data_IF_326140432383
#
_entry.id   IF_326140432383
#
_cell.length_a   1.000
_cell.length_b   1.000
_cell.length_c   1.000
_cell.angle_alpha   90.00
_cell.angle_beta   90.00
_cell.angle_gamma   90.00
#
_symmetry.space_group_name_H-M   'P 1'
#
loop_
_entity.id
_entity.type
_entity.pdbx_description
1 polymer ?
#
# COMPACT_ATOMS: atom_id res chain seq x y z
N UNK A 1 3.03 -14.60 -8.61
CA UNK A 1 2.30 -14.28 -7.39
C UNK A 1 0.85 -15.72 -8.02
N UNK A 2 0.23 -15.03 -9.67
CA UNK A 2 -0.66 -15.58 -9.91
C UNK A 2 -0.66 -17.25 -10.41
N UNK A 3 0.74 -17.87 -10.63
CA UNK A 3 0.60 -19.42 -10.31
C UNK A 3 0.74 -20.14 -9.48
N UNK A 4 0.45 -20.10 -8.34
CA UNK A 4 0.33 -20.18 -6.70
C UNK A 4 -0.57 -19.76 -5.90
N UNK A 5 -1.32 -18.47 -6.10
CA UNK A 5 -2.48 -18.04 -6.15
C UNK A 5 -3.22 -17.85 -6.42
N UNK A 6 -4.50 -17.71 -6.58
CA UNK A 6 -5.77 -17.46 -7.15
C UNK A 6 -6.48 -16.37 -6.79
N UNK A 7 -6.08 -15.20 -6.06
CA UNK A 7 -6.97 -14.28 -5.45
C UNK A 7 -8.62 -13.89 -6.18
N UNK A 8 -10.03 -13.85 -5.88
CA UNK A 8 -10.94 -13.50 -6.24
C UNK A 8 -10.70 -12.14 -6.65
N UNK A 9 -10.35 -11.35 -5.54
CA UNK A 9 -9.96 -10.13 -5.71
C UNK A 9 -9.02 -9.67 -5.40
N UNK A 10 -8.35 -8.26 -6.23
CA UNK A 10 -7.05 -7.57 -5.79
C UNK A 10 -7.98 -5.62 -5.78
N UNK A 11 -7.78 -5.63 -4.76
CA UNK A 11 -7.30 -4.05 -4.04
C UNK A 11 -6.50 -3.13 -4.20
N UNK A 12 -6.06 -2.45 -5.41
CA UNK A 12 -5.28 -1.67 -5.59
C UNK A 12 -5.27 -0.22 -5.17
N UNK A 13 -4.46 0.22 -4.26
CA UNK A 13 -4.19 1.41 -3.45
C UNK A 13 -3.56 2.12 -4.64
N UNK A 14 -4.37 3.42 -4.92
CA UNK A 14 -3.85 4.56 -5.64
C UNK A 14 -2.33 5.85 -5.30
N UNK A 15 -2.30 5.24 -3.88
CA UNK A 15 -1.63 6.28 -3.50
C UNK A 15 -0.75 6.55 -4.37
N UNK A 16 0.57 5.70 -4.70
CA UNK A 16 1.20 5.87 -5.17
C UNK A 16 1.73 6.84 -6.88
N UNK A 17 0.54 6.46 -7.30
CA UNK A 17 0.17 6.77 -8.70
C UNK A 17 0.22 8.30 -8.66
N UNK A 18 -1.16 8.61 -7.51
CA UNK A 18 -1.20 10.10 -7.29
C UNK A 18 -0.19 11.10 -6.12
N UNK A 19 0.38 10.48 -5.78
CA UNK A 19 1.38 11.19 -5.08
C UNK A 19 2.78 11.44 -5.42
N UNK A 20 3.26 10.71 -6.26
CA UNK A 20 4.71 10.41 -6.87
C UNK A 20 4.85 10.67 -8.71
N UNK A 21 5.70 11.81 -8.62
CA UNK A 21 5.56 12.52 -10.04
C UNK A 21 6.91 12.10 -10.79
N UNK A 22 7.98 11.31 -10.31
CA UNK A 22 8.43 10.68 -11.03
C UNK A 22 8.50 9.31 -11.27
N UNK A 23 9.24 9.07 -12.34
CA UNK A 23 8.82 7.29 -12.61
C UNK A 23 9.65 6.08 -12.13
N UNK A 24 10.99 7.18 -11.17
CA UNK A 24 11.80 6.07 -10.45
C UNK A 24 11.80 6.70 -8.77
N UNK A 25 11.78 5.84 -7.79
CA UNK A 25 11.61 6.15 -6.28
C UNK A 25 12.94 5.35 -6.14
N UNK A 26 13.96 6.18 -5.77
CA UNK A 26 15.42 4.70 -5.52
C UNK A 26 15.01 4.04 -3.87
N UNK A 27 14.53 4.98 -2.99
CA UNK A 27 14.71 4.29 -1.90
C UNK A 27 13.49 3.06 -1.62
N UNK A 28 12.39 3.01 -2.49
CA UNK A 28 11.22 2.17 -2.70
C UNK A 28 12.06 0.93 -3.57
N UNK A 29 12.74 1.37 -4.30
CA UNK A 29 13.28 0.33 -4.95
C UNK A 29 14.18 -0.67 -4.39
N UNK A 30 14.81 -0.36 -3.20
CA UNK A 30 15.73 -1.31 -2.32
C UNK A 30 14.41 -2.07 -1.37
N UNK A 31 13.56 -1.36 -0.60
CA UNK A 31 12.76 -1.63 -0.04
C UNK A 31 11.81 -3.09 -0.67
N UNK A 32 11.46 -3.02 -2.17
CA UNK A 32 10.65 -3.65 -2.97
C UNK A 32 11.14 -5.15 -3.63
N UNK A 33 12.71 -4.57 -4.12
CA UNK A 33 13.42 -5.24 -4.72
C UNK A 33 14.53 -6.19 -4.30
N UNK A 34 15.23 -5.80 -2.93
CA UNK A 34 16.50 -6.74 -2.24
C UNK A 34 15.56 -8.30 -1.75
N UNK A 35 13.84 -8.18 -1.23
CA UNK A 35 13.64 -9.16 -1.04
C UNK A 35 13.30 -10.24 -1.88
N UNK A 36 13.33 -10.17 -3.03
CA UNK A 36 13.61 -10.99 -4.35
C UNK A 36 14.12 -11.66 -4.65
N UNK A 37 13.45 -13.21 -4.51
CA UNK A 37 14.56 -14.09 -5.20
C UNK A 37 14.83 -14.02 -6.90
N UNK A 38 16.55 -14.29 -6.82
CA UNK A 38 17.05 -14.21 -8.38
C UNK A 38 16.11 -15.06 -9.22
N UNK A 39 15.71 -14.12 -9.82
CA UNK A 39 14.51 -14.90 -11.01
C UNK A 39 14.31 -14.18 -12.61
N UNK A 40 14.21 -14.11 -13.53
CA UNK A 40 13.34 -13.12 -14.72
C UNK A 40 12.75 -12.33 -14.16
N UNK A 41 11.72 -12.33 -13.45
CA UNK A 41 10.75 -11.06 -12.82
C UNK A 41 11.61 -10.46 -11.97
N UNK A 42 12.94 -10.90 -11.54
CA UNK A 42 13.31 -9.54 -10.70
C UNK A 42 14.29 -8.67 -11.64
N UNK A 43 15.29 -9.72 -12.69
CA UNK A 43 15.61 -8.79 -13.51
C UNK A 43 14.60 -7.86 -14.39
N UNK A 44 13.74 -8.39 -14.61
CA UNK A 44 12.97 -7.53 -15.33
C UNK A 44 12.37 -6.25 -14.27
N UNK A 45 11.74 -6.25 -12.94
CA UNK A 45 11.55 -5.77 -12.23
C UNK A 45 12.95 -4.69 -11.59
N UNK A 46 13.92 -5.11 -12.07
CA UNK A 46 15.03 -4.02 -11.37
C UNK A 46 15.34 -3.12 -12.85
N UNK A 47 15.09 -3.76 -14.05
CA UNK A 47 15.73 -3.19 -15.11
C UNK A 47 14.45 -2.01 -15.29
N UNK A 48 13.59 -2.34 -14.88
CA UNK A 48 11.95 -1.37 -14.88
C UNK A 48 12.16 -0.35 -14.08
N UNK A 49 12.45 -0.85 -13.18
CA UNK A 49 12.25 0.24 -11.85
C UNK A 49 13.54 1.13 -11.43
N UNK A 50 14.77 0.36 -11.80
CA UNK A 50 16.17 1.27 -11.24
C UNK A 50 16.69 1.83 -12.56
N UNK A 51 16.77 3.28 -12.46
CA UNK A 51 18.13 3.92 -14.14
C UNK A 51 19.50 3.82 -13.53
N UNK A 52 19.53 3.48 -12.22
CA UNK A 52 21.52 3.74 -12.49
C UNK A 52 21.68 2.19 -11.41
N UNK A 53 23.36 2.02 -11.07
CA UNK A 53 23.19 0.72 -10.05
C UNK A 53 22.47 -0.84 -10.22
N UNK A 54 21.83 -0.90 -11.00
CA UNK A 54 21.49 -1.94 -11.22
C UNK A 54 21.91 -2.96 -10.68
N UNK A 55 23.48 -2.71 -10.60
CA UNK A 55 23.57 -4.25 -10.31
C UNK A 55 23.58 -4.80 -8.94
N UNK A 56 23.97 -3.77 -8.16
CA UNK A 56 23.70 -4.20 -6.53
C UNK A 56 22.34 -4.84 -6.08
N UNK A 57 21.20 -4.65 -6.67
CA UNK A 57 20.33 -5.83 -6.52
C UNK A 57 20.53 -7.56 -6.93
N UNK A 58 21.40 -7.55 -7.63
CA UNK A 58 21.61 -9.16 -8.21
C UNK A 58 22.86 -9.29 -7.18
N UNK A 59 23.60 -8.38 -7.00
CA UNK A 59 25.20 -8.50 -6.54
C UNK A 59 24.79 -8.46 -5.08
N UNK A 60 23.82 -8.66 -3.89
CA UNK A 60 23.16 -8.54 -2.63
C UNK A 60 24.70 -8.13 -1.75
N UNK A 61 25.41 -9.20 -1.85
CA UNK A 61 27.11 -9.33 -1.54
C UNK A 61 27.98 -7.96 -1.33
N UNK A 62 27.87 -6.80 -2.59
CA UNK A 62 28.08 -5.65 -2.51
C UNK A 62 27.54 -4.98 -1.38
N UNK A 63 27.01 -5.00 -1.14
CA UNK A 63 25.65 -3.72 -0.39
C UNK A 63 26.74 -3.92 1.13
N UNK A 64 25.91 -5.11 1.50
CA UNK A 64 26.75 -6.05 2.93
C UNK A 64 28.12 -5.83 3.51
N UNK A 65 28.86 -5.62 2.19
CA UNK A 65 30.32 -6.07 2.51
C UNK A 65 30.82 -4.81 3.01
N UNK A 66 30.33 -3.80 2.94
CA UNK A 66 30.77 -2.30 3.54
C UNK A 66 30.11 -1.96 5.06
N UNK A 67 29.08 -2.59 5.18
CA UNK A 67 28.53 -2.53 6.57
C UNK A 67 29.02 -3.56 7.89
N UNK A 68 29.88 -4.62 7.46
CA UNK A 68 29.94 -5.47 8.58
C UNK A 68 30.70 -5.52 9.73
N UNK A 69 31.43 -3.73 9.44
CA UNK A 69 32.10 -3.82 10.08
C UNK A 69 31.81 -2.70 10.87
N UNK A 70 30.27 -1.83 10.52
CA UNK A 70 29.73 -1.10 10.99
C UNK A 70 28.58 -1.97 11.94
N UNK A 71 28.66 -2.88 11.77
CA UNK A 71 27.19 -3.56 12.70
C UNK A 71 27.14 -3.62 14.18
N UNK A 72 26.23 -2.92 14.63
CA UNK A 72 26.12 -2.78 16.32
C UNK A 72 25.26 -3.88 16.66
N UNK A 73 25.04 -3.92 18.09
CA UNK A 73 24.59 -4.94 18.53
C UNK A 73 23.14 -4.13 18.87
N UNK A 74 22.55 -3.25 18.20
CA UNK A 74 21.49 -2.96 18.06
C UNK A 74 20.85 -3.29 16.57
N UNK A 75 21.49 -3.67 15.60
CA UNK A 75 21.49 -4.02 14.60
C UNK A 75 21.09 -5.81 14.87
N UNK A 76 21.81 -6.14 15.90
CA UNK A 76 21.46 -7.42 15.62
C UNK A 76 20.38 -8.00 16.65
N UNK A 77 20.13 -7.24 17.06
CA UNK A 77 18.70 -6.99 18.67
C UNK A 77 17.49 -6.99 17.35
N UNK A 78 18.16 -5.60 15.94
CA UNK A 78 16.50 -5.49 15.51
C UNK A 78 16.42 -6.74 14.52
N UNK A 79 17.69 -7.39 14.05
CA UNK A 79 17.36 -8.44 13.10
C UNK A 79 16.67 -9.48 13.73
N UNK A 80 16.92 -10.31 15.33
CA UNK A 80 16.04 -10.69 15.78
C UNK A 80 14.65 -10.21 15.96
N UNK A 81 14.40 -9.11 16.53
CA UNK A 81 13.10 -8.66 17.14
C UNK A 81 11.86 -8.29 15.76
N UNK A 82 12.97 -7.40 14.76
CA UNK A 82 11.79 -7.02 13.87
C UNK A 82 11.28 -8.53 13.26
N UNK A 83 12.04 -9.18 12.85
CA UNK A 83 11.59 -10.49 12.52
C UNK A 83 10.47 -11.38 12.99
N UNK A 84 10.31 -11.34 14.19
CA UNK A 84 9.32 -11.33 15.59
C UNK A 84 8.25 -10.39 15.01
N UNK A 85 8.60 -9.21 15.11
CA UNK A 85 7.05 -8.17 14.86
C UNK A 85 6.53 -8.30 13.78
N UNK A 86 7.11 -8.24 12.72
CA UNK A 86 6.64 -8.81 11.42
C UNK A 86 5.88 -9.63 11.38
N UNK A 87 6.32 -10.83 11.89
CA UNK A 87 5.67 -11.97 11.77
C UNK A 87 4.36 -11.81 12.96
N UNK A 88 4.24 -11.15 13.87
CA UNK A 88 3.58 -11.02 14.88
C UNK A 88 2.33 -9.97 14.29
N UNK A 89 2.93 -9.21 13.25
CA UNK A 89 1.60 -8.27 12.90
C UNK A 89 1.41 -8.06 11.68
N UNK A 90 2.07 -9.69 10.94
CA UNK A 90 1.88 -9.95 9.22
C UNK A 90 2.22 -8.60 8.17
N UNK A 91 3.10 -7.75 8.56
CA UNK A 91 3.39 -7.17 7.72
C UNK A 91 2.53 -5.56 8.01
N UNK A 92 1.64 -5.48 9.11
CA UNK A 92 1.57 -4.38 9.62
C UNK A 92 2.49 -3.76 10.81
N UNK A 93 2.60 -2.75 10.29
CA UNK A 93 3.73 -1.66 11.62
C UNK A 93 2.98 -0.96 11.95
N UNK A 94 2.23 -0.82 13.37
CA UNK A 94 1.95 0.23 14.44
C UNK A 94 2.06 1.72 14.24
N UNK A 95 1.77 2.51 13.91
CA UNK A 95 2.53 4.27 14.28
C UNK A 95 1.57 4.86 15.74
N UNK A 96 2.14 5.05 16.55
CA UNK A 96 2.06 5.23 17.82
C UNK A 96 1.89 6.71 17.86
N UNK A 97 3.03 7.38 17.46
CA UNK A 97 2.89 8.90 17.39
C UNK A 97 1.65 10.06 16.55
N UNK A 98 1.81 10.68 16.92
CA UNK A 98 0.68 11.89 16.20
C UNK A 98 1.46 13.10 15.36
N UNK A 99 0.56 13.53 14.52
CA UNK A 99 0.56 14.68 14.05
C UNK A 99 -0.42 15.58 13.83
N UNK A 100 -1.00 16.90 14.71
CA UNK A 100 -1.91 17.75 14.19
C UNK A 100 -1.81 18.04 13.01
N UNK A 101 -3.01 17.68 12.50
CA UNK A 101 -2.96 17.91 10.77
C UNK A 101 -4.08 18.54 10.61
N UNK A 102 -4.57 19.79 9.19
CA UNK A 102 -5.66 20.43 9.50
C UNK A 102 -6.42 19.41 8.52
N UNK A 103 -7.97 19.37 8.78
CA UNK A 103 -8.69 18.55 7.10
C UNK A 103 -8.88 19.28 6.07
N UNK A 104 -8.15 18.61 4.85
CA UNK A 104 -7.87 19.51 3.74
C UNK A 104 -9.09 19.37 3.02
N UNK A 105 -9.41 20.72 2.60
CA UNK A 105 -10.66 20.88 1.24
C UNK A 105 -10.40 21.03 -0.01
N UNK A 106 -10.80 20.18 -0.98
CA UNK A 106 -10.43 19.67 -2.08
C UNK A 106 -11.64 20.10 -3.12
N UNK A 107 -13.12 20.37 -2.32
CA UNK A 107 -13.76 20.86 -3.17
C UNK A 107 -13.80 21.74 -4.23
N UNK A 108 -12.92 22.80 -4.21
CA UNK A 108 -12.69 23.64 -5.43
C UNK A 108 -11.67 23.14 -6.65
N UNK A 109 -10.74 21.75 -6.45
CA UNK A 109 -10.38 20.96 -7.02
C UNK A 109 -11.28 20.29 -8.32
N UNK A 110 -11.25 21.08 -9.38
CA UNK A 110 -12.49 20.49 -10.41
C UNK A 110 -11.66 19.59 -11.87
N UNK A 111 -10.47 20.33 -11.87
CA UNK A 111 -9.56 19.79 -12.84
C UNK A 111 -8.92 18.29 -12.48
N UNK A 112 -8.20 17.79 -13.99
CA UNK A 112 -8.02 16.31 -14.28
C UNK A 112 -6.14 16.80 -14.11
N UNK A 113 -5.62 16.16 -13.64
CA UNK A 113 -4.35 15.43 -14.46
C UNK A 113 -4.07 14.20 -14.45
N UNK A 114 -3.34 13.54 -15.49
CA UNK A 114 -2.92 12.38 -15.68
C UNK A 114 -2.09 11.58 -14.80
N UNK A 115 -1.63 10.37 -14.71
CA UNK A 115 -0.39 10.40 -13.81
C UNK A 115 0.91 9.74 -14.71
N UNK A 116 1.77 9.70 -14.08
CA UNK A 116 2.69 9.85 -15.26
C UNK A 116 2.89 8.01 -16.36
N UNK A 117 3.42 8.46 -17.67
CA UNK A 117 3.19 7.52 -18.44
C UNK A 117 3.48 6.30 -17.92
N UNK A 118 4.25 5.65 -17.11
CA UNK A 118 4.59 4.89 -16.52
C UNK A 118 3.77 4.30 -15.50
N UNK A 119 3.34 5.37 -15.02
CA UNK A 119 2.08 4.55 -13.68
C UNK A 119 0.99 4.09 -14.79
N UNK A 120 0.64 5.30 -15.71
CA UNK A 120 -0.41 4.67 -16.36
C UNK A 120 0.11 3.38 -17.51
N UNK A 121 1.10 3.15 -17.88
CA UNK A 121 1.66 1.92 -18.09
C UNK A 121 1.59 0.65 -17.80
N UNK A 122 1.35 0.93 -16.43
CA UNK A 122 1.60 -0.62 -15.17
C UNK A 122 0.15 -0.91 -14.80
N UNK A 123 -0.38 0.35 -14.65
CA UNK A 123 -2.06 0.68 -14.14
C UNK A 123 -2.55 -0.42 -15.53
N UNK A 124 -2.31 0.03 -16.60
CA UNK A 124 -3.29 -0.98 -18.04
C UNK A 124 -2.72 -2.15 -17.36
N UNK A 125 -1.71 -2.71 -17.46
CA UNK A 125 -1.06 -4.14 -17.37
C UNK A 125 -1.42 -4.74 -16.06
N UNK A 126 -1.95 -3.62 -15.27
CA UNK A 126 -2.31 -4.28 -13.88
C UNK A 126 -4.44 -4.87 -14.21
N UNK A 127 -4.30 -4.19 -14.89
CA UNK A 127 -6.06 -3.99 -15.30
C UNK A 127 -6.22 -5.37 -16.57
N UNK A 128 -5.20 -5.31 -17.83
CA UNK A 128 -5.11 -6.57 -18.45
C UNK A 128 -4.82 -7.58 -17.97
N UNK A 129 -3.92 -7.83 -17.12
CA UNK A 129 -3.75 -8.99 -16.17
C UNK A 129 -5.07 -9.84 -15.46
N UNK A 130 -5.57 -8.31 -14.54
CA UNK A 130 -6.67 -8.93 -13.76
C UNK A 130 -7.74 -9.27 -14.85
N UNK A 131 -8.26 -8.63 -16.01
CA UNK A 131 -9.25 -9.21 -16.83
C UNK A 131 -8.98 -11.00 -17.68
N UNK A 132 -7.94 -10.51 -17.64
CA UNK A 132 -7.27 -11.86 -18.43
C UNK A 132 -7.43 -13.14 -17.39
N UNK A 133 -7.24 -13.14 -16.11
CA UNK A 133 -6.79 -14.01 -14.79
C UNK A 133 -8.53 -13.95 -14.09
N UNK A 134 -9.42 -13.78 -14.80
CA UNK A 134 -10.64 -13.41 -14.00
C UNK A 134 -11.11 -12.98 -12.69
N UNK A 135 -10.23 -12.03 -12.32
CA UNK A 135 -10.20 -11.37 -10.73
C UNK A 135 -10.41 -10.12 -11.01
N UNK A 136 -11.33 -10.05 -9.80
CA UNK A 136 -11.92 -8.45 -9.55
C UNK A 136 -10.77 -7.88 -9.03
N UNK A 137 -11.06 -6.33 -9.88
CA UNK A 137 -10.01 -5.24 -9.84
C UNK A 137 -10.52 -4.05 -8.84
N UNK A 138 -10.52 -4.08 -7.82
CA UNK A 138 -10.90 -2.68 -7.04
C UNK A 138 -9.55 -1.74 -6.80
N UNK A 139 -9.74 -0.38 -7.30
CA UNK A 139 -9.02 0.77 -6.87
C UNK A 139 -9.51 1.45 -5.56
N UNK A 140 -8.54 1.72 -4.63
CA UNK A 140 -9.20 2.00 -3.27
C UNK A 140 -8.04 3.62 -3.59
N UNK A 141 -8.28 4.35 -2.70
CA UNK A 141 -7.14 5.46 -1.77
C UNK A 141 -7.60 5.59 -0.28
N UNK A 142 -6.82 5.12 0.64
CA UNK A 142 -6.82 5.38 1.64
C UNK A 142 -6.57 6.72 2.01
N UNK A 143 -7.22 7.45 3.93
CA UNK A 143 -6.80 8.54 3.73
C UNK A 143 -5.55 9.06 4.26
N UNK A 144 -5.18 10.00 3.65
CA UNK A 144 -4.01 11.11 4.30
C UNK A 144 -4.08 12.75 4.29
N UNK A 145 -2.86 13.54 3.92
CA UNK A 145 -3.32 14.72 4.00
C UNK A 145 -2.88 14.80 2.37
N UNK A 146 -4.16 15.15 1.68
CA UNK A 146 -4.28 15.05 0.09
C UNK A 146 -3.37 16.24 0.02
N UNK A 147 -3.04 17.17 -1.13
CA UNK A 147 -2.93 17.99 -1.53
C UNK A 147 -3.99 17.92 -3.22
N UNK A 148 -3.35 19.77 -3.38
CA UNK A 148 -4.57 19.41 -4.78
C UNK A 148 -4.11 18.67 -6.04
N UNK A 149 -3.15 18.96 -6.41
CA UNK A 149 -2.78 17.91 -6.99
C UNK A 149 -2.65 16.84 -7.37
N UNK A 150 -2.70 15.62 -6.31
CA UNK A 150 -3.27 14.37 -5.52
C UNK A 150 -4.68 14.16 -5.94
N UNK A 151 -5.74 15.17 -5.73
CA UNK A 151 -7.07 15.61 -6.05
C UNK A 151 -7.05 15.51 -7.14
N UNK A 152 -6.23 16.07 -8.68
CA UNK A 152 -6.73 16.44 -9.44
C UNK A 152 -6.00 14.84 -10.20
N UNK A 153 -5.40 13.96 -10.01
CA UNK A 153 -4.86 13.04 -10.37
C UNK A 153 -5.97 11.61 -9.67
N UNK A 154 -6.72 11.76 -8.29
CA UNK A 154 -8.06 11.27 -8.61
C UNK A 154 -8.64 11.40 -9.11
N UNK A 155 -8.69 12.85 -9.77
CA UNK A 155 -10.18 12.90 -10.75
C UNK A 155 -10.11 12.01 -11.74
N UNK A 156 -9.13 12.01 -12.34
CA UNK A 156 -7.85 11.28 -13.88
C UNK A 156 -8.44 10.01 -13.59
N UNK A 157 -8.01 9.26 -12.40
CA UNK A 157 -8.06 8.07 -11.86
C UNK A 157 -9.44 7.53 -11.98
N UNK A 158 -10.59 8.57 -11.64
CA UNK A 158 -12.33 8.20 -11.31
C UNK A 158 -12.34 8.56 -13.04
N UNK A 159 -11.81 8.89 -14.36
CA UNK A 159 -12.25 9.00 -15.50
C UNK A 159 -12.11 7.39 -15.74
N UNK A 160 -10.38 7.13 -15.62
CA UNK A 160 -10.26 6.06 -16.11
C UNK A 160 -10.66 4.89 -15.96
N UNK A 161 -11.51 4.67 -14.36
CA UNK A 161 -11.57 3.81 -13.46
C UNK A 161 -13.51 3.54 -14.16
N UNK A 162 -14.18 4.48 -14.78
CA UNK A 162 -15.40 4.10 -14.74
C UNK A 162 -14.99 4.07 -16.46
N UNK A 163 -14.16 4.66 -17.50
CA UNK A 163 -14.23 4.05 -18.98
C UNK A 163 -13.77 2.37 -18.81
N UNK A 164 -13.15 1.98 -18.06
CA UNK A 164 -12.95 0.56 -17.77
C UNK A 164 -13.81 -0.23 -16.88
N UNK A 165 -14.75 0.17 -16.23
CA UNK A 165 -16.02 -0.54 -15.88
C UNK A 165 -15.39 -0.61 -14.41
N UNK A 166 -14.16 -0.40 -14.25
CA UNK A 166 -13.87 -0.55 -12.43
C UNK A 166 -14.30 0.02 -11.34
N UNK A 167 -14.19 0.06 -10.11
CA UNK A 167 -14.60 0.71 -9.14
C UNK A 167 -13.54 1.14 -8.35
N UNK A 168 -13.20 2.72 -8.69
CA UNK A 168 -12.58 3.62 -7.47
C UNK A 168 -13.25 3.99 -6.49
N UNK A 169 -12.81 3.69 -5.55
CA UNK A 169 -13.51 4.38 -4.12
C UNK A 169 -11.97 4.74 -2.89
N UNK A 170 -12.37 6.36 -3.47
CA UNK A 170 -11.81 7.26 -3.27
C UNK A 170 -12.45 7.36 -1.89
N UNK A 171 -11.61 7.44 -0.39
CA UNK A 171 -11.92 7.75 0.79
C UNK A 171 -11.26 9.20 1.19
N UNK A 172 -10.73 9.82 0.24
CA UNK A 172 -10.36 11.23 0.83
C UNK A 172 -11.51 11.96 0.56
N UNK A 173 -12.42 12.28 0.79
CA UNK A 173 -13.30 13.70 0.81
C UNK A 173 -13.92 13.49 2.08
N UNK A 174 -14.62 15.24 2.46
CA UNK A 174 -15.35 15.33 3.80
C UNK A 174 -16.15 14.20 4.19
N UNK A 175 -16.84 13.79 3.41
CA UNK A 175 -18.09 12.75 3.92
C UNK A 175 -17.33 11.94 4.73
N UNK A 176 -16.63 11.00 3.50
CA UNK A 176 -16.13 9.71 3.72
C UNK A 176 -15.23 9.86 5.47
N UNK A 177 -14.51 11.12 5.63
CA UNK A 177 -13.54 11.55 6.59
C UNK A 177 -14.84 11.16 8.07
N UNK A 178 -15.71 12.17 7.62
CA UNK A 178 -16.92 12.16 8.77
C UNK A 178 -17.71 10.25 9.11
N UNK A 179 -17.80 10.07 7.85
CA UNK A 179 -18.10 8.39 8.20
C UNK A 179 -17.26 7.37 8.75
N UNK A 180 -15.91 7.41 8.68
CA UNK A 180 -15.21 6.88 9.25
C UNK A 180 -14.84 7.59 10.85
N UNK A 181 -15.20 8.97 11.02
CA UNK A 181 -15.14 9.23 12.53
C UNK A 181 -13.79 9.65 12.66
N UNK A 182 -13.03 10.09 11.50
CA UNK A 182 -11.45 10.34 11.19
C UNK A 182 -11.34 11.82 11.90
N UNK A 183 -10.28 12.08 12.67
CA UNK A 183 -10.02 13.52 13.35
C UNK A 183 -8.47 14.08 12.80
N UNK A 184 -7.90 14.84 11.82
CA UNK A 184 -7.32 14.99 11.51
C UNK A 184 -5.91 15.36 12.53
N UNK A 185 -6.78 15.87 13.46
CA UNK A 185 -5.61 16.57 14.74
C UNK A 185 -5.11 15.23 15.83
N UNK A 186 -5.61 13.74 15.43
CA UNK A 186 -5.03 12.60 16.53
C UNK A 186 -5.01 11.37 16.01
N UNK A 187 -5.68 11.36 14.47
CA UNK A 187 -5.44 10.17 13.90
C UNK A 187 -4.40 10.44 12.90
N UNK A 188 -3.52 10.74 13.00
CA UNK A 188 -2.64 10.80 11.88
C UNK A 188 -1.24 10.80 12.33
N UNK A 189 -0.67 9.62 11.80
CA UNK A 189 1.63 10.07 12.37
C UNK A 189 2.18 10.89 11.55
N UNK A 190 1.50 10.99 10.90
CA UNK A 190 2.14 12.18 9.84
C UNK A 190 1.41 12.63 8.50
N UNK A 191 1.79 13.43 7.43
CA UNK A 191 1.06 13.74 6.48
C UNK A 191 0.56 12.69 6.14
N UNK A 192 1.43 11.34 5.15
CA UNK A 192 1.22 10.68 4.83
C UNK A 192 0.64 9.56 5.34
N UNK A 193 1.00 9.11 6.55
CA UNK A 193 0.04 7.69 7.31
C UNK A 193 -1.00 7.80 8.46
N UNK A 194 -1.48 7.50 8.61
CA UNK A 194 -2.74 7.34 9.79
C UNK A 194 -1.62 6.69 10.99
N UNK A 195 -2.11 7.35 12.36
CA UNK A 195 -1.82 6.65 13.09
C UNK A 195 -2.33 4.96 13.88
N UNK A 196 -2.32 4.64 14.94
CA UNK A 196 -3.01 3.25 15.39
C UNK A 196 -4.15 3.48 15.48
N UNK A 197 -4.87 4.32 15.73
CA UNK A 197 -5.92 4.84 16.05
C UNK A 197 -6.90 5.19 14.76
N UNK A 198 -6.41 6.26 13.76
CA UNK A 198 -7.25 6.12 12.54
C UNK A 198 -6.94 5.11 11.66
N UNK A 199 -5.76 4.53 11.61
CA UNK A 199 -5.86 2.92 11.00
C UNK A 199 -6.79 1.94 11.41
N UNK A 200 -7.12 1.86 13.00
CA UNK A 200 -8.09 1.13 13.61
C UNK A 200 -9.80 1.78 12.79
N UNK A 201 -9.89 2.67 12.86
CA UNK A 201 -11.11 3.59 11.83
C UNK A 201 -11.54 3.17 10.47
N UNK A 202 -10.23 3.72 9.89
CA UNK A 202 -10.03 3.28 8.50
C UNK A 202 -10.42 1.89 8.20
N UNK A 203 -9.91 1.11 8.56
CA UNK A 203 -10.17 -0.77 8.59
C UNK A 203 -11.09 -1.23 8.69
N UNK A 204 -12.14 -0.61 9.98
CA UNK A 204 -13.09 -1.09 9.82
C UNK A 204 -13.88 -0.55 8.97
N UNK A 205 -14.17 0.89 8.50
CA UNK A 205 -14.80 1.02 7.16
C UNK A 205 -14.23 0.33 6.44
N UNK A 206 -13.50 0.62 5.98
CA UNK A 206 -12.93 -0.54 4.50
C UNK A 206 -13.68 -2.19 4.77
N UNK A 207 -13.28 -2.37 5.78
CA UNK A 207 -14.06 -3.86 6.03
C UNK A 207 -15.24 -4.20 5.76
N UNK A 208 -16.12 -2.98 6.19
CA UNK A 208 -17.73 -2.59 5.86
C UNK A 208 -17.78 -2.72 4.36
N UNK A 209 -16.94 -1.64 3.86
CA UNK A 209 -17.41 -1.28 2.44
C UNK A 209 -16.73 -3.06 1.42
N UNK A 210 -15.70 -3.48 2.02
CA UNK A 210 -15.63 -4.79 1.20
C UNK A 210 -16.62 -5.61 1.64
N UNK A 211 -17.21 -6.19 3.05
CA UNK A 211 -18.34 -7.09 3.35
C UNK A 211 -19.78 -6.85 2.52
N UNK A 212 -19.57 -5.32 2.19
CA UNK A 212 -21.12 -5.00 1.51
C UNK A 212 -21.11 -5.36 -0.35
N UNK A 213 -19.80 -5.22 -0.63
CA UNK A 213 -19.74 -5.66 -2.05
C UNK A 213 -19.36 -6.40 -2.90
N UNK A 214 -18.73 -7.32 -1.67
CA UNK A 214 -18.20 -8.68 -2.24
C UNK A 214 -18.64 -9.84 -0.98
N UNK A 215 -18.35 -10.90 -1.47
CA UNK A 215 -18.96 -12.12 -0.85
C UNK A 215 -17.64 -12.87 -0.74
N UNK A 216 -17.25 -12.70 1.27
CA UNK A 216 -15.89 -13.20 1.56
C UNK A 216 -16.57 -14.75 2.19
N UNK A 217 -15.68 -16.12 2.44
CA UNK A 217 -15.99 -16.97 3.03
C UNK A 217 -15.47 -16.13 4.49
N UNK A 218 -15.61 -16.43 5.71
CA UNK A 218 -15.64 -16.94 7.04
C UNK A 218 -14.67 -17.69 7.27
N UNK A 219 -13.44 -17.83 7.53
CA UNK A 219 -12.20 -18.19 7.87
C UNK A 219 -12.13 -18.24 9.05
N UNK A 220 -12.76 -17.40 10.12
CA UNK A 220 -12.57 -17.79 11.78
C UNK A 220 -12.61 -19.47 12.07
N UNK A 221 -12.25 -19.68 13.07
CA UNK A 221 -12.52 -21.33 13.40
C UNK A 221 -11.79 -21.96 12.55
N UNK A 222 -11.08 -21.67 11.19
CA UNK A 222 -10.73 -22.52 10.43
C UNK A 222 -9.32 -23.30 10.25
N UNK A 223 -9.27 -24.59 10.06
CA UNK A 223 -7.68 -25.12 10.25
C UNK A 223 -6.93 -24.13 9.01
N UNK A 224 -5.57 -24.16 9.65
CA UNK A 224 -4.99 -22.95 8.68
C UNK A 224 -4.76 -21.22 8.84
N UNK A 225 -6.19 -20.88 9.92
CA UNK A 225 -6.12 -19.08 10.12
C UNK A 225 -5.96 -19.43 11.29
N UNK A 226 -5.34 -20.16 12.38
CA UNK A 226 -5.44 -20.25 13.83
C UNK A 226 -4.28 -19.19 13.77
N UNK A 227 -3.06 -18.84 13.55
CA UNK A 227 -2.19 -17.49 13.20
C UNK A 227 -3.02 -16.55 13.33
N UNK A 228 -4.10 -16.11 12.79
CA UNK A 228 -4.73 -14.72 12.42
C UNK A 228 -5.54 -14.48 13.52
N UNK A 229 -6.56 -15.73 14.13
CA UNK A 229 -7.27 -15.56 15.74
C UNK A 229 -6.32 -15.61 16.48
N UNK A 230 -4.81 -15.90 17.12
CA UNK A 230 -3.89 -15.61 17.58
C UNK A 230 -3.85 -14.49 18.06
N UNK A 231 -3.40 -13.47 17.24
CA UNK A 231 -3.40 -12.08 16.90
C UNK A 231 -4.60 -11.20 17.27
N UNK A 232 -5.34 -11.87 17.26
CA UNK A 232 -6.97 -10.74 17.72
C UNK A 232 -6.75 -10.87 19.31
N UNK A 233 -6.68 -12.23 19.69
CA UNK A 233 -6.69 -12.60 21.48
C UNK A 233 -5.16 -11.74 21.83
N UNK A 234 -4.50 -11.05 21.18
CA UNK A 234 -3.44 -10.72 22.19
C UNK A 234 -3.76 -8.82 21.43
N UNK A 235 -4.14 -8.63 21.01
CA UNK A 235 -4.74 -6.88 20.70
C UNK A 235 -5.50 -6.72 21.40
N UNK A 236 -6.66 -7.88 22.73
CA UNK A 236 -7.27 -6.99 23.10
C UNK A 236 -6.93 -7.14 25.03
N UNK A 237 -5.37 -7.27 25.23
CA UNK A 237 -4.44 -6.58 26.20
C UNK A 237 -3.85 -5.23 25.92
#
# INVERSE_FOLDING_TARGET
ALKTQKPKLVVLDMFCPSRFYDDFQPGWADENLDGMRISLNKLEAVYTSVQEEQSHFFLGFTEYHSRYDQLTTEDFQNFVWNRKTQERWKGYTPLKRHAELTEPDMSHVTTSQEMTEKSKEYFEKIVELTKKEGITLALISGPYLLEERDQEVYNSIGQLAEKDGLLFWNTNTPARYREMGLDFSTDYADHAHLNEAGGAKYTAYLGKWLSKNYSFPDRRGQKGYESWENQLMKSGE
#
